data_IF_289415970174
#
_entry.id   IF_289415970174
#
_cell.length_a   1.000
_cell.length_b   1.000
_cell.length_c   1.000
_cell.angle_alpha   90.00
_cell.angle_beta   90.00
_cell.angle_gamma   90.00
#
_symmetry.space_group_name_H-M   'P 1'
#
loop_
_entity.id
_entity.type
_entity.pdbx_description
1 polymer ?
#
# COMPACT_ATOMS: atom_id res chain seq x y z
N UNK A 1 13.00 -12.63 9.75
CA UNK A 1 13.13 -11.87 8.48
C UNK A 1 13.25 -11.55 6.95
N UNK A 2 14.22 -12.91 6.81
CA UNK A 2 14.68 -13.12 5.40
C UNK A 2 13.88 -14.81 4.79
N UNK A 3 12.64 -14.30 5.50
CA UNK A 3 11.17 -15.77 4.94
C UNK A 3 12.32 -16.50 3.89
N UNK A 4 13.14 -17.54 4.34
CA UNK A 4 13.62 -18.88 3.63
C UNK A 4 14.50 -18.02 2.60
N UNK A 5 14.57 -16.61 2.19
CA UNK A 5 15.50 -16.48 1.40
C UNK A 5 17.08 -16.86 1.77
N UNK A 6 18.10 -17.08 0.39
CA UNK A 6 19.43 -17.54 0.82
C UNK A 6 19.64 -16.18 0.60
N UNK A 7 21.18 -16.19 1.22
CA UNK A 7 22.02 -14.85 1.01
C UNK A 7 22.13 -14.52 -0.44
N UNK A 8 22.56 -15.78 -1.64
CA UNK A 8 22.49 -15.60 -2.75
C UNK A 8 21.28 -14.56 -3.34
N UNK A 9 20.41 -15.53 -2.97
CA UNK A 9 18.84 -14.57 -3.33
C UNK A 9 18.80 -13.14 -2.84
N UNK A 10 19.09 -12.82 -1.42
CA UNK A 10 19.23 -11.25 -1.05
C UNK A 10 19.98 -10.43 -1.88
N UNK A 11 21.03 -10.92 -2.50
CA UNK A 11 22.40 -10.12 -3.23
C UNK A 11 21.29 -10.04 -4.32
N UNK A 12 21.23 -11.01 -4.91
CA UNK A 12 20.55 -11.14 -6.75
C UNK A 12 19.24 -10.23 -6.43
N UNK A 13 18.41 -9.99 -5.34
CA UNK A 13 17.88 -9.07 -4.98
C UNK A 13 18.19 -7.62 -5.30
N UNK A 14 19.09 -7.64 -4.44
CA UNK A 14 19.64 -5.32 -4.23
C UNK A 14 20.32 -5.42 -5.84
N UNK A 15 20.62 -6.32 -6.62
CA UNK A 15 21.89 -6.24 -7.65
C UNK A 15 20.57 -5.93 -8.82
N UNK A 16 19.74 -6.24 -8.39
CA UNK A 16 18.44 -6.30 -9.67
C UNK A 16 18.11 -4.76 -9.11
N UNK A 17 17.19 -4.15 -7.67
CA UNK A 17 17.33 -3.05 -6.92
C UNK A 17 18.44 -2.10 -7.98
N UNK A 18 19.48 -2.19 -7.42
CA UNK A 18 20.60 -1.29 -8.00
C UNK A 18 20.72 -1.06 -9.38
N UNK A 19 19.57 -1.17 -10.59
CA UNK A 19 19.51 -0.86 -11.22
C UNK A 19 18.12 0.42 -12.06
N UNK A 20 17.62 0.84 -10.85
CA UNK A 20 16.41 1.62 -10.69
C UNK A 20 16.67 2.95 -10.46
N UNK A 21 15.81 3.39 -10.66
CA UNK A 21 15.78 5.43 -9.90
C UNK A 21 15.71 5.11 -8.62
N UNK A 22 14.52 4.24 -8.12
CA UNK A 22 14.25 4.05 -7.14
C UNK A 22 15.37 3.82 -5.98
N UNK A 23 16.04 2.84 -6.14
CA UNK A 23 17.24 2.76 -5.12
C UNK A 23 18.52 2.77 -5.69
N UNK A 24 19.06 2.90 -7.10
CA UNK A 24 20.61 3.44 -7.51
C UNK A 24 21.45 3.97 -6.55
N UNK A 25 20.45 5.05 -6.28
CA UNK A 25 20.97 6.34 -5.01
C UNK A 25 20.94 5.79 -3.79
N UNK A 26 20.62 4.09 -3.37
CA UNK A 26 20.50 4.23 -2.06
C UNK A 26 22.11 4.38 -1.42
N UNK A 27 21.90 4.85 -0.23
CA UNK A 27 23.74 4.96 0.46
C UNK A 27 24.40 3.58 0.54
N UNK A 28 23.65 1.97 1.10
CA UNK A 28 23.86 0.68 0.98
C UNK A 28 25.08 0.58 -0.40
N UNK A 29 24.59 0.71 -1.79
CA UNK A 29 25.45 0.41 -2.74
C UNK A 29 26.68 1.33 -2.70
N UNK A 30 26.91 2.51 -1.58
CA UNK A 30 28.20 3.19 -1.63
C UNK A 30 29.53 2.96 -0.51
N UNK A 31 28.55 1.22 0.14
CA UNK A 31 29.68 1.31 1.29
C UNK A 31 30.54 0.27 0.87
N UNK A 32 31.60 0.54 0.88
CA UNK A 32 32.77 -0.75 0.81
C UNK A 32 32.30 -1.92 1.65
N UNK A 33 33.29 -3.15 0.85
CA UNK A 33 32.91 -4.41 1.51
C UNK A 33 31.47 -4.93 1.95
N UNK A 34 30.18 -4.15 1.31
CA UNK A 34 29.25 -4.45 1.96
C UNK A 34 28.57 -6.06 1.36
N UNK A 35 28.48 -6.95 2.48
CA UNK A 35 27.65 -7.79 2.05
C UNK A 35 26.06 -8.00 1.51
N UNK A 36 26.27 -7.93 0.49
CA UNK A 36 23.98 -7.50 0.28
C UNK A 36 23.69 -8.98 0.39
N UNK A 37 24.48 -10.31 0.47
CA UNK A 37 23.73 -10.76 0.95
C UNK A 37 22.89 -11.20 2.31
N UNK A 38 23.79 -10.37 3.54
CA UNK A 38 23.10 -9.94 4.59
C UNK A 38 22.63 -8.59 5.09
N UNK A 39 22.43 -8.09 3.93
CA UNK A 39 21.07 -7.00 4.35
C UNK A 39 19.43 -7.26 3.57
N UNK A 40 18.96 -7.43 4.87
CA UNK A 40 17.45 -7.22 5.02
C UNK A 40 16.38 -6.24 4.15
N UNK A 41 15.97 -5.79 3.54
CA UNK A 41 15.09 -4.94 3.02
C UNK A 41 13.90 -4.49 3.69
N UNK A 42 13.74 -3.89 4.38
CA UNK A 42 12.71 -3.58 5.31
C UNK A 42 11.49 -2.64 4.75
N UNK A 43 9.98 -2.88 4.56
CA UNK A 43 9.66 -1.44 4.00
C UNK A 43 8.34 -1.10 5.78
N UNK A 44 8.62 -0.12 5.73
CA UNK A 44 7.77 0.94 6.86
C UNK A 44 6.17 0.97 6.23
N UNK A 45 5.53 0.68 7.57
CA UNK A 45 4.05 1.02 7.53
C UNK A 45 3.56 1.54 8.50
N UNK A 46 2.50 2.15 8.35
CA UNK A 46 1.29 3.21 9.01
C UNK A 46 -0.19 3.21 8.73
N UNK A 47 -0.84 2.59 9.96
CA UNK A 47 -2.14 2.49 9.69
C UNK A 47 -3.00 3.03 11.01
N UNK A 48 -4.25 3.14 11.17
CA UNK A 48 -5.17 3.11 12.14
C UNK A 48 -5.86 1.78 12.45
N UNK A 49 -5.75 1.93 14.18
CA UNK A 49 -6.41 0.83 14.05
C UNK A 49 -7.46 1.18 15.71
N UNK A 50 -8.65 0.59 15.34
CA UNK A 50 -9.48 1.03 16.68
C UNK A 50 -9.59 -0.05 17.71
N UNK A 51 -9.01 0.11 18.76
CA UNK A 51 -8.93 -0.89 19.70
C UNK A 51 -10.37 -1.23 20.59
N UNK A 52 -10.33 0.40 21.08
CA UNK A 52 -11.88 0.40 21.99
C UNK A 52 -12.70 0.93 20.92
N UNK A 53 -14.09 0.80 21.21
CA UNK A 53 -15.18 1.59 20.38
C UNK A 53 -14.95 3.26 20.93
N UNK A 54 -14.30 3.95 19.66
CA UNK A 54 -14.62 5.40 19.31
C UNK A 54 -12.84 5.42 19.24
N UNK A 55 -11.76 4.83 19.90
CA UNK A 55 -10.43 4.95 20.40
C UNK A 55 -9.92 4.67 19.17
N UNK A 56 -10.29 5.50 17.94
CA UNK A 56 -8.60 4.63 17.02
C UNK A 56 -6.67 4.65 18.06
N UNK A 57 -5.71 4.48 17.21
CA UNK A 57 -4.66 3.91 17.87
C UNK A 57 -4.03 4.41 16.18
N UNK A 58 -3.10 5.28 15.84
CA UNK A 58 -1.99 5.45 14.76
C UNK A 58 -0.83 4.78 15.34
N UNK A 59 -0.68 3.27 14.19
CA UNK A 59 0.11 1.80 14.31
C UNK A 59 1.49 2.27 13.20
N UNK A 60 2.34 2.84 13.57
CA UNK A 60 3.66 2.30 12.52
C UNK A 60 4.12 0.83 13.20
N UNK A 61 4.72 0.28 12.54
CA UNK A 61 5.21 -0.99 12.06
C UNK A 61 5.63 -1.14 10.95
N UNK A 62 7.19 -2.26 10.92
CA UNK A 62 8.20 -2.56 10.13
C UNK A 62 8.15 -4.27 10.03
N UNK A 63 8.04 -4.45 8.66
CA UNK A 63 8.29 -5.87 8.10
C UNK A 63 8.92 -5.92 7.08
N UNK A 64 10.19 -7.17 6.60
CA UNK A 64 10.83 -7.47 5.77
C UNK A 64 9.83 -7.64 4.21
N UNK A 65 10.37 -7.07 3.32
CA UNK A 65 9.64 -7.37 2.13
C UNK A 65 9.73 -9.01 1.62
N UNK A 66 10.68 -9.78 2.12
CA UNK A 66 10.76 -10.99 1.87
C UNK A 66 10.04 -12.11 2.62
N UNK A 67 9.02 -11.35 3.52
CA UNK A 67 7.92 -12.03 4.40
C UNK A 67 7.45 -13.41 3.85
N UNK A 68 7.13 -14.47 4.18
CA UNK A 68 6.43 -15.54 3.64
C UNK A 68 4.85 -15.51 3.34
N UNK A 69 4.16 -16.05 2.76
CA UNK A 69 2.60 -15.52 3.25
C UNK A 69 1.94 -16.43 4.09
N UNK A 70 2.80 -17.59 4.19
CA UNK A 70 2.18 -18.25 5.10
C UNK A 70 3.13 -18.14 6.51
N UNK A 71 4.10 -17.50 6.73
CA UNK A 71 4.12 -16.71 8.07
C UNK A 71 3.53 -16.51 8.63
N UNK A 72 2.82 -16.55 10.78
CA UNK A 72 2.34 -15.87 11.22
C UNK A 72 2.73 -13.92 11.57
N UNK A 73 2.08 -13.71 11.31
CA UNK A 73 2.65 -12.02 11.26
C UNK A 73 3.07 -11.61 12.31
N UNK A 74 3.08 -12.08 13.58
CA UNK A 74 3.98 -11.72 14.67
C UNK A 74 5.70 -12.34 14.58
N UNK A 75 5.76 -13.04 13.74
CA UNK A 75 7.10 -13.31 13.08
C UNK A 75 7.82 -12.39 12.19
N UNK A 76 7.47 -11.86 11.65
CA UNK A 76 7.23 -10.56 10.07
C UNK A 76 7.01 -9.53 10.53
N UNK A 77 6.42 -9.13 11.90
CA UNK A 77 5.82 -7.59 11.65
C UNK A 77 6.47 -7.18 13.03
N UNK A 78 6.20 -5.78 13.49
CA UNK A 78 7.62 -5.76 14.70
C UNK A 78 6.85 -4.13 15.15
N UNK A 79 5.64 -4.06 15.96
CA UNK A 79 5.55 -2.56 15.81
C UNK A 79 6.74 -1.97 16.65
N UNK A 80 6.23 -0.16 16.11
CA UNK A 80 7.98 0.70 16.29
C UNK A 80 7.09 1.67 17.34
N UNK A 81 6.25 2.11 16.33
CA UNK A 81 5.53 2.86 17.37
C UNK A 81 3.89 3.04 17.36
N UNK A 82 3.23 2.97 18.84
CA UNK A 82 1.82 3.27 18.90
C UNK A 82 1.26 4.45 19.53
N UNK A 83 0.14 5.65 18.88
CA UNK A 83 -0.34 6.53 19.36
C UNK A 83 -1.44 6.69 19.55
N UNK A 84 -2.18 6.75 20.59
CA UNK A 84 -3.42 7.18 20.78
C UNK A 84 -3.84 8.44 19.87
N UNK A 85 -4.73 8.29 19.19
CA UNK A 85 -5.70 9.54 17.94
C UNK A 85 -5.76 10.53 18.83
N UNK A 86 -6.63 10.11 19.94
CA UNK A 86 -6.78 11.25 20.97
C UNK A 86 -5.42 12.27 21.45
N UNK A 87 -4.37 12.08 21.24
CA UNK A 87 -3.60 12.60 21.44
C UNK A 87 -2.31 13.76 20.76
N UNK A 88 -3.31 13.37 19.34
CA UNK A 88 -2.69 13.95 17.83
C UNK A 88 -3.79 14.75 17.12
N UNK A 89 -4.94 15.32 18.22
CA UNK A 89 -6.11 16.01 17.67
C UNK A 89 -6.03 17.23 16.63
N UNK A 90 -5.04 18.00 17.42
CA UNK A 90 -4.64 19.19 16.63
C UNK A 90 -3.81 18.79 15.32
N UNK A 91 -3.73 19.38 14.39
CA UNK A 91 -2.91 19.05 13.21
C UNK A 91 -1.05 19.52 13.56
N UNK A 92 -0.84 20.81 14.25
CA UNK A 92 0.67 20.92 14.43
C UNK A 92 0.97 19.58 15.15
N UNK A 93 0.40 19.28 16.36
CA UNK A 93 0.54 17.74 17.14
C UNK A 93 0.48 16.82 16.61
N UNK A 94 -0.37 16.42 15.46
CA UNK A 94 -0.36 15.40 14.71
C UNK A 94 1.15 15.46 13.57
N UNK A 95 1.11 16.76 13.03
CA UNK A 95 2.21 17.18 12.27
C UNK A 95 3.87 17.07 12.93
N UNK A 96 3.73 17.25 14.28
CA UNK A 96 4.79 16.99 15.07
C UNK A 96 5.47 15.78 15.36
N UNK A 97 4.03 14.97 15.96
CA UNK A 97 3.93 13.65 16.34
C UNK A 97 4.63 12.45 14.95
N UNK A 98 4.30 12.84 13.78
CA UNK A 98 4.77 12.08 12.56
C UNK A 98 6.30 12.65 12.26
N UNK A 99 6.61 13.54 12.34
CA UNK A 99 7.99 14.29 12.21
C UNK A 99 8.97 13.62 13.32
N UNK A 100 8.61 13.76 14.35
CA UNK A 100 9.28 12.90 15.70
C UNK A 100 9.70 11.04 15.15
N UNK A 101 8.34 10.87 14.57
CA UNK A 101 8.65 9.11 14.51
C UNK A 101 9.37 9.07 13.32
N UNK A 102 9.63 9.91 11.91
CA UNK A 102 10.13 9.72 11.61
C UNK A 102 11.95 9.81 11.54
N UNK A 103 11.75 10.72 12.36
CA UNK A 103 13.33 11.49 12.73
C UNK A 103 13.85 9.59 13.53
N UNK A 104 13.29 9.80 14.65
CA UNK A 104 13.91 8.43 15.57
C UNK A 104 13.74 7.12 14.47
N UNK A 105 13.19 6.88 13.50
CA UNK A 105 12.80 5.62 12.67
C UNK A 105 14.21 5.74 11.72
N UNK A 106 14.19 6.63 11.30
CA UNK A 106 15.46 7.56 10.14
C UNK A 106 16.85 7.01 10.79
N UNK A 107 17.10 7.57 12.20
CA UNK A 107 18.35 7.55 12.85
C UNK A 107 18.51 6.06 13.42
N UNK A 108 17.16 5.14 13.59
CA UNK A 108 17.41 4.09 13.84
C UNK A 108 17.48 3.45 12.50
N UNK A 109 17.16 3.26 11.78
CA UNK A 109 17.60 2.89 10.49
C UNK A 109 19.11 3.01 9.81
N UNK A 110 19.66 4.37 9.94
CA UNK A 110 21.32 4.37 9.76
C UNK A 110 22.06 3.76 10.53
N UNK A 111 21.67 3.12 11.84
CA UNK A 111 22.58 2.19 12.79
C UNK A 111 22.08 1.04 11.99
N UNK A 112 21.15 0.69 11.95
CA UNK A 112 21.06 -0.94 11.64
C UNK A 112 21.32 -1.00 10.01
N UNK A 113 21.50 -0.15 8.98
CA UNK A 113 21.92 -0.12 8.16
C UNK A 113 24.09 -0.42 8.06
N UNK A 114 24.26 0.59 8.88
CA UNK A 114 25.94 0.93 9.21
C UNK A 114 25.94 -0.92 9.64
N UNK A 115 25.16 -0.83 10.50
CA UNK A 115 25.37 -2.71 11.65
C UNK A 115 26.39 -2.27 12.71
N UNK A 116 26.53 -1.75 13.21
CA UNK A 116 27.31 -1.14 13.94
C UNK A 116 26.45 -0.38 15.39
N UNK A 117 26.82 -1.01 16.96
CA UNK A 117 26.23 -0.75 18.04
C UNK A 117 26.28 1.03 18.23
N UNK A 118 25.55 2.48 17.61
CA UNK A 118 25.82 3.57 18.19
C UNK A 118 26.38 4.14 19.54
N UNK A 119 27.16 5.53 19.29
CA UNK A 119 27.45 5.79 20.34
C UNK A 119 26.43 7.14 20.78
N UNK A 120 25.72 7.88 19.73
CA UNK A 120 25.13 8.80 20.13
C UNK A 120 23.47 8.28 19.71
N UNK A 121 22.41 9.15 20.34
CA UNK A 121 21.41 9.05 20.31
C UNK A 121 20.83 9.68 19.28
N UNK A 122 19.36 9.66 18.50
CA UNK A 122 18.30 10.82 17.22
C UNK A 122 19.02 11.93 17.89
N UNK A 123 19.42 12.74 18.94
CA UNK A 123 19.33 13.94 19.08
C UNK A 123 20.92 14.05 19.69
N UNK A 124 21.46 13.24 18.94
CA UNK A 124 23.20 13.41 18.96
C UNK A 124 23.77 13.42 20.31
N UNK A 125 22.59 13.12 21.20
CA UNK A 125 23.47 12.97 22.96
C UNK A 125 24.17 11.54 23.13
N UNK A 126 25.13 12.23 23.83
CA UNK A 126 26.19 10.40 24.01
C UNK A 126 25.02 9.70 25.06
N UNK A 127 24.94 8.28 24.82
CA UNK A 127 24.60 6.69 24.97
C UNK A 127 25.33 6.73 26.75
N UNK A 128 24.18 7.08 27.53
CA UNK A 128 24.89 6.39 28.98
C UNK A 128 24.49 5.41 29.85
N UNK A 129 23.61 4.65 29.15
CA UNK A 129 23.45 2.94 30.26
C UNK A 129 24.40 2.34 29.99
N UNK A 130 24.75 1.37 30.77
CA UNK A 130 25.95 0.19 30.68
C UNK A 130 25.02 -0.53 29.43
N UNK A 131 24.50 -0.89 29.45
CA UNK A 131 23.75 -1.90 27.99
C UNK A 131 24.30 -1.12 26.80
N UNK A 132 23.77 0.53 26.73
CA UNK A 132 23.96 0.96 25.07
C UNK A 132 25.56 0.87 24.96
N UNK A 133 26.41 1.42 26.18
CA UNK A 133 27.85 1.43 26.28
C UNK A 133 28.52 0.39 25.83
N UNK A 134 27.74 -0.65 26.50
CA UNK A 134 28.32 -2.25 25.59
C UNK A 134 27.71 -2.60 24.35
N UNK A 135 27.15 -1.83 23.50
CA UNK A 135 27.09 -2.16 22.27
C UNK A 135 27.83 -1.22 21.41
N UNK A 136 28.32 0.22 21.83
CA UNK A 136 29.08 0.94 21.12
C UNK A 136 30.01 0.15 20.55
N UNK A 137 30.09 0.14 19.00
CA UNK A 137 31.44 0.14 18.21
C UNK A 137 31.13 -1.61 18.21
N UNK A 138 30.10 -2.41 18.37
CA UNK A 138 30.13 -3.80 18.42
C UNK A 138 29.33 -4.01 16.84
N UNK A 139 29.57 -4.96 16.37
CA UNK A 139 28.97 -5.74 14.83
C UNK A 139 27.56 -5.97 15.56
N UNK A 140 26.33 -5.38 15.12
CA UNK A 140 24.80 -5.64 15.56
C UNK A 140 24.39 -6.82 14.73
N UNK A 141 23.80 -7.78 15.22
CA UNK A 141 22.70 -8.32 14.36
C UNK A 141 24.10 -10.10 13.92
N UNK A 142 25.08 -10.18 14.00
CA UNK A 142 25.39 -11.32 13.66
C UNK A 142 26.40 -10.66 12.36
N UNK A 143 26.12 -9.57 12.18
CA UNK A 143 26.66 -8.59 10.95
C UNK A 143 25.39 -8.32 9.70
N UNK A 144 24.22 -9.17 9.94
CA UNK A 144 22.95 -8.66 9.60
C UNK A 144 22.92 -6.84 9.77
N UNK A 145 21.97 -6.74 8.05
CA UNK A 145 21.87 -5.08 8.43
C UNK A 145 20.51 -5.23 7.65
N UNK A 146 19.71 -4.20 8.88
CA UNK A 146 18.30 -3.66 8.07
C UNK A 146 18.15 -2.88 6.67
N UNK A 147 17.77 -2.57 5.89
CA UNK A 147 17.93 -1.56 4.37
C UNK A 147 16.29 -1.32 4.90
N UNK A 148 16.27 0.15 4.58
CA UNK A 148 15.51 0.83 4.09
C UNK A 148 14.86 0.55 2.70
N UNK A 149 13.75 -0.28 2.20
CA UNK A 149 13.36 -0.40 1.42
C UNK A 149 12.01 0.41 0.54
N UNK A 150 11.38 0.24 1.77
CA UNK A 150 10.06 1.75 1.05
C UNK A 150 9.11 1.65 2.51
N UNK A 151 7.83 2.88 2.12
CA UNK A 151 6.80 3.03 2.95
C UNK A 151 5.46 2.68 2.43
N UNK A 152 4.70 2.33 3.48
CA UNK A 152 3.59 1.62 2.64
C UNK A 152 2.54 2.61 3.43
N UNK A 153 0.97 2.92 3.02
CA UNK A 153 -0.39 3.06 3.91
C UNK A 153 -1.26 3.20 3.27
N UNK A 154 -2.42 3.24 3.38
CA UNK A 154 -3.84 3.70 2.98
C UNK A 154 -3.47 5.37 2.45
N UNK A 155 -4.16 6.06 2.09
CA UNK A 155 -4.24 7.19 1.39
C UNK A 155 -4.47 8.01 2.05
N UNK A 156 -5.09 7.99 3.48
CA UNK A 156 -5.26 8.74 4.18
C UNK A 156 -4.14 9.03 4.98
N UNK A 157 -3.52 8.03 6.03
CA UNK A 157 -2.37 7.72 6.43
C UNK A 157 -1.37 8.40 5.80
N UNK A 158 -1.16 7.90 4.35
CA UNK A 158 0.02 8.54 3.94
C UNK A 158 0.09 9.72 3.35
N UNK A 159 -1.11 10.71 3.36
CA UNK A 159 -0.94 12.33 3.26
C UNK A 159 -0.26 12.84 4.92
N UNK A 160 -0.85 12.18 5.57
CA UNK A 160 -0.62 12.43 7.25
C UNK A 160 0.38 12.18 7.36
N UNK A 161 1.58 11.20 7.24
CA UNK A 161 2.66 10.50 7.31
C UNK A 161 3.56 11.26 6.47
N UNK A 162 3.36 12.16 5.44
CA UNK A 162 4.31 12.64 4.59
C UNK A 162 3.92 14.13 4.01
N UNK A 163 2.66 14.30 4.85
CA UNK A 163 2.56 15.84 4.11
C UNK A 163 2.10 16.03 2.91
N UNK A 164 1.83 15.48 2.33
CA UNK A 164 1.57 15.52 1.04
C UNK A 164 0.51 16.60 0.38
N UNK A 165 0.47 17.46 0.11
CA UNK A 165 -0.23 18.46 -0.27
C UNK A 165 -1.43 18.53 -1.31
N UNK A 166 -0.87 17.58 -2.39
CA UNK A 166 -1.75 16.97 -3.44
C UNK A 166 -1.89 15.43 -3.13
N UNK A 167 -3.18 15.54 -3.15
CA UNK A 167 -3.66 14.10 -2.45
C UNK A 167 -5.81 13.79 -3.10
N UNK A 168 -5.91 12.71 -2.64
CA UNK A 168 -7.56 12.34 -3.45
C UNK A 168 -8.55 12.98 -3.10
N UNK A 169 -8.40 14.11 -1.74
CA UNK A 169 -9.68 14.66 -1.78
C UNK A 169 -9.45 16.28 -2.40
N UNK A 170 -8.38 16.81 -2.65
CA UNK A 170 -7.53 17.74 -3.02
C UNK A 170 -7.94 18.20 -4.96
N UNK A 171 -8.09 19.28 -5.57
CA UNK A 171 -8.33 19.83 -6.86
C UNK A 171 -6.94 18.84 -7.52
N UNK A 172 -5.94 19.33 -7.45
CA UNK A 172 -4.32 18.50 -7.52
C UNK A 172 -4.74 16.94 -6.74
N UNK A 173 -4.92 15.74 -7.61
CA UNK A 173 -5.21 14.81 -6.46
C UNK A 173 -3.92 13.99 -6.53
N UNK A 174 -3.18 14.13 -7.09
CA UNK A 174 -2.04 13.06 -7.13
C UNK A 174 -0.69 13.63 -6.30
N UNK A 175 0.02 12.68 -5.36
CA UNK A 175 1.29 12.94 -4.88
C UNK A 175 2.67 12.61 -5.89
N UNK A 176 2.18 11.89 -6.78
CA UNK A 176 3.29 11.53 -8.13
C UNK A 176 3.19 12.42 -9.35
N UNK A 177 2.06 12.99 -9.67
CA UNK A 177 1.86 13.32 -10.90
C UNK A 177 1.36 15.11 -10.75
N UNK A 178 0.97 15.69 -11.87
CA UNK A 178 -0.34 16.42 -11.55
C UNK A 178 -1.24 16.39 -12.05
N UNK A 179 -1.83 15.30 -12.09
CA UNK A 179 -3.60 15.08 -11.88
C UNK A 179 -4.53 15.55 -10.93
N UNK A 180 -5.49 16.60 -11.78
CA UNK A 180 -6.47 16.91 -10.85
C UNK A 180 -7.81 16.46 -11.16
N UNK A 181 -8.64 16.79 -10.59
CA UNK A 181 -9.78 16.89 -10.49
C UNK A 181 -10.73 17.26 -11.60
N UNK A 182 -11.15 16.81 -12.62
CA UNK A 182 -11.50 17.26 -14.30
C UNK A 182 -12.58 18.68 -14.46
N UNK A 183 -12.53 19.51 -13.08
CA UNK A 183 -13.16 20.49 -12.60
C UNK A 183 -12.19 21.70 -12.83
N UNK A 184 -10.87 21.26 -12.46
CA UNK A 184 -9.88 21.85 -12.01
C UNK A 184 -8.91 22.80 -13.36
N UNK A 185 -8.69 21.37 -13.81
CA UNK A 185 -7.67 20.99 -15.00
C UNK A 185 -8.24 19.59 -16.08
N UNK A 186 -8.84 19.91 -17.24
CA UNK A 186 -9.28 18.85 -17.77
C UNK A 186 -8.77 18.29 -18.21
N UNK A 187 -7.15 19.11 -19.13
CA UNK A 187 -6.14 18.07 -20.16
C UNK A 187 -5.30 17.24 -18.91
N UNK A 188 -5.97 17.31 -17.10
CA UNK A 188 -4.78 16.90 -16.66
C UNK A 188 -5.62 15.84 -15.62
N UNK A 189 -6.63 15.91 -16.28
CA UNK A 189 -8.01 14.94 -15.46
C UNK A 189 -7.27 13.55 -15.18
N UNK A 190 -7.61 13.29 -13.72
CA UNK A 190 -7.30 11.45 -13.48
C UNK A 190 -7.88 10.51 -13.93
N UNK A 191 -9.61 11.38 -14.75
CA UNK A 191 -10.13 10.16 -15.70
C UNK A 191 -9.45 9.90 -17.04
N UNK A 192 -8.61 10.78 -17.51
CA UNK A 192 -8.41 10.52 -18.18
C UNK A 192 -7.14 8.69 -18.12
N UNK A 193 -7.46 7.92 -18.59
CA UNK A 193 -6.51 7.07 -18.12
C UNK A 193 -5.48 5.55 -19.46
N UNK A 194 -6.08 6.28 -20.41
CA UNK A 194 -5.11 6.51 -21.36
C UNK A 194 -3.63 6.44 -21.55
N UNK A 195 -2.91 5.78 -21.77
CA UNK A 195 -1.16 5.58 -22.07
C UNK A 195 -1.16 7.50 -22.55
N UNK A 196 -1.56 8.17 -23.52
CA UNK A 196 -1.41 9.59 -23.56
C UNK A 196 -1.77 10.42 -22.67
N UNK A 197 -2.78 10.07 -21.79
CA UNK A 197 -2.77 11.35 -20.94
C UNK A 197 -1.62 11.96 -20.28
N UNK A 198 -2.11 13.29 -20.14
CA UNK A 198 -1.35 14.61 -20.20
C UNK A 198 -0.39 14.23 -18.61
N UNK A 199 -0.93 13.77 -17.78
CA UNK A 199 -0.71 13.56 -15.98
C UNK A 199 0.56 12.97 -16.37
N UNK A 200 0.70 11.57 -17.38
CA UNK A 200 1.73 10.81 -17.46
C UNK A 200 3.41 11.75 -17.55
N UNK A 201 3.14 12.59 -18.61
CA UNK A 201 4.08 13.90 -18.92
C UNK A 201 4.79 14.41 -17.36
N UNK A 202 3.94 14.59 -16.52
CA UNK A 202 4.15 15.21 -15.68
C UNK A 202 4.28 14.42 -13.91
N UNK A 203 4.77 13.01 -14.30
CA UNK A 203 5.11 12.08 -13.12
C UNK A 203 6.18 12.83 -12.32
N UNK A 204 6.29 13.10 -11.18
CA UNK A 204 7.04 13.88 -10.32
C UNK A 204 8.46 12.84 -10.01
N UNK A 205 10.17 12.93 -10.37
CA UNK A 205 11.08 12.05 -9.72
C UNK A 205 10.54 12.80 -8.48
N UNK A 206 11.94 12.25 -7.43
CA UNK A 206 12.38 12.51 -6.41
C UNK A 206 12.91 14.13 -5.91
N UNK A 207 13.70 13.98 -7.11
CA UNK A 207 14.38 15.67 -7.17
C UNK A 207 13.62 16.75 -7.47
N UNK A 208 12.17 16.08 -8.41
CA UNK A 208 11.12 17.66 -8.46
C UNK A 208 10.53 17.60 -7.59
N UNK A 209 10.27 16.31 -6.75
CA UNK A 209 9.21 16.80 -5.74
C UNK A 209 10.11 17.40 -4.54
N UNK A 210 11.46 17.47 -4.24
CA UNK A 210 12.34 17.96 -3.43
C UNK A 210 12.39 19.66 -3.79
N UNK A 211 11.88 19.69 -4.63
CA UNK A 211 12.55 21.45 -5.12
C UNK A 211 11.20 22.01 -5.25
N UNK A 212 10.17 21.22 -5.27
CA UNK A 212 8.58 21.86 -5.78
C UNK A 212 7.60 21.90 -4.36
N UNK A 213 8.10 21.81 -3.18
CA UNK A 213 7.07 21.22 -2.32
C UNK A 213 7.90 21.89 -1.07
N UNK A 214 7.35 22.68 -0.19
CA UNK A 214 7.63 23.47 0.75
C UNK A 214 7.83 22.06 1.75
N UNK A 215 6.56 22.02 2.21
CA UNK A 215 5.83 20.89 2.92
C UNK A 215 6.75 19.62 2.91
N UNK A 216 7.98 19.39 2.65
CA UNK A 216 8.47 17.99 2.76
C UNK A 216 8.21 17.39 3.48
N UNK A 217 8.17 16.02 3.21
CA UNK A 217 7.86 14.50 4.38
C UNK A 217 8.97 14.60 5.18
N UNK A 218 8.36 14.33 6.45
CA UNK A 218 9.88 14.42 7.14
C UNK A 218 10.71 12.93 7.28
N UNK A 219 9.67 12.26 6.50
CA UNK A 219 11.02 11.03 6.40
C UNK A 219 11.87 10.98 5.23
N UNK A 220 12.32 12.41 4.50
CA UNK A 220 13.29 12.50 3.29
C UNK A 220 14.95 12.37 4.38
N UNK A 221 15.03 11.88 5.44
CA UNK A 221 16.19 12.02 6.28
C UNK A 221 16.26 10.24 6.23
N UNK A 222 15.59 9.40 6.24
CA UNK A 222 15.60 8.12 6.12
C UNK A 222 16.54 7.53 5.27
N UNK A 223 17.03 6.70 5.48
CA UNK A 223 18.39 6.54 4.34
C UNK A 223 17.64 5.69 3.36
N UNK A 224 17.91 6.30 2.10
CA UNK A 224 17.35 5.70 0.54
C UNK A 224 16.11 5.97 0.53
N UNK A 225 15.59 6.87 1.36
CA UNK A 225 13.93 7.87 1.28
C UNK A 225 14.14 8.25 -0.47
N UNK A 226 12.85 7.46 -0.89
CA UNK A 226 12.88 8.45 -2.77
C UNK A 226 11.20 8.65 -2.52
N UNK A 227 10.63 9.53 -3.46
CA UNK A 227 9.82 9.91 -3.24
C UNK A 227 8.80 8.46 -4.13
N UNK A 228 9.39 7.95 -5.27
CA UNK A 228 9.29 6.38 -5.68
C UNK A 228 9.22 5.26 -4.75
N UNK A 229 9.52 5.18 -3.51
CA UNK A 229 9.85 4.34 -2.87
C UNK A 229 8.48 4.51 -1.20
N UNK A 230 7.61 5.08 -1.61
CA UNK A 230 6.32 5.56 -1.17
C UNK A 230 5.18 4.47 -1.74
N UNK A 231 5.06 3.33 -1.51
CA UNK A 231 4.51 2.89 -2.20
C UNK A 231 2.43 2.92 -1.99
N UNK A 232 1.89 2.49 -3.01
CA UNK A 232 0.37 3.06 -2.54
C UNK A 232 0.22 1.52 -2.42
N UNK A 233 -1.04 1.43 -1.07
CA UNK A 233 -1.21 0.38 -0.79
C UNK A 233 -2.05 -0.14 -2.10
N UNK A 234 -1.62 -1.49 -2.72
CA UNK A 234 -2.23 -2.44 -3.41
C UNK A 234 -3.73 -3.23 -3.00
N UNK A 235 -3.65 -3.39 -1.51
CA UNK A 235 -4.83 -3.67 -1.25
C UNK A 235 -5.89 -2.68 -1.10
N UNK A 236 -6.19 -1.32 -0.39
CA UNK A 236 -6.86 -0.29 -0.57
C UNK A 236 -7.04 0.26 -1.99
N UNK A 237 -6.13 0.23 -2.77
CA UNK A 237 -6.64 0.77 -4.17
C UNK A 237 -6.99 -0.12 -4.86
N UNK A 238 -6.67 -1.51 -5.06
CA UNK A 238 -7.35 -2.58 -6.19
C UNK A 238 -8.33 -3.46 -5.39
N UNK A 239 -8.51 -3.62 -4.53
CA UNK A 239 -9.27 -4.94 -3.48
C UNK A 239 -10.72 -3.78 -3.21
N UNK A 240 -9.89 -3.45 -2.30
CA UNK A 240 -11.59 -1.99 -1.77
C UNK A 240 -11.84 -1.10 -2.45
N UNK A 241 -10.90 -0.65 -3.57
CA UNK A 241 -11.00 0.63 -4.33
C UNK A 241 -11.67 0.02 -5.65
N UNK A 242 -11.10 -0.28 -6.94
CA UNK A 242 -11.40 -0.55 -7.60
C UNK A 242 -12.21 -1.96 -8.07
N UNK A 243 -11.62 -3.29 -8.04
CA UNK A 243 -12.42 -4.12 -7.84
C UNK A 243 -13.94 -4.10 -7.04
N UNK A 244 -13.64 -3.86 -6.05
CA UNK A 244 -14.95 -3.43 -4.87
C UNK A 244 -15.92 -2.52 -5.44
N UNK A 245 -15.44 -1.10 -5.77
CA UNK A 245 -17.09 -0.91 -7.33
C UNK A 245 -17.22 -1.44 -8.54
N UNK A 246 -15.90 -1.98 -9.24
CA UNK A 246 -16.66 -2.95 -10.41
C UNK A 246 -17.64 -4.12 -9.92
N UNK A 247 -17.43 -4.51 -9.07
CA UNK A 247 -18.26 -5.62 -8.73
C UNK A 247 -19.73 -5.03 -8.42
N UNK A 248 -19.91 -3.71 -7.56
CA UNK A 248 -21.33 -3.51 -7.20
C UNK A 248 -21.78 -2.34 -8.24
N UNK A 249 -20.86 -1.69 -9.89
CA UNK A 249 -21.20 -1.46 -10.95
C UNK A 249 -21.85 -2.48 -11.99
N UNK A 250 -21.29 -3.52 -11.59
CA UNK A 250 -22.03 -4.57 -12.62
C UNK A 250 -23.18 -5.24 -12.35
N UNK A 251 -23.16 -5.40 -10.97
CA UNK A 251 -24.63 -5.80 -10.82
C UNK A 251 -25.70 -4.74 -10.90
N UNK A 252 -25.32 -3.62 -10.81
CA UNK A 252 -25.96 -2.21 -10.81
C UNK A 252 -26.52 -2.60 -12.76
N UNK A 253 -25.98 -2.75 -13.77
CA UNK A 253 -25.99 -2.93 -14.98
C UNK A 253 -26.80 -4.28 -14.91
N UNK A 254 -26.21 -5.41 -14.27
CA UNK A 254 -27.11 -6.25 -14.70
C UNK A 254 -28.48 -6.11 -14.39
N UNK A 255 -28.76 -5.31 -12.98
CA UNK A 255 -30.24 -5.17 -12.49
C UNK A 255 -30.83 -4.18 -13.63
N UNK A 256 -30.56 -3.36 -13.94
CA UNK A 256 -31.11 -2.83 -15.24
C UNK A 256 -31.60 -3.03 -16.88
N UNK A 257 -30.47 -4.21 -16.90
CA UNK A 257 -30.92 -4.56 -18.15
C UNK A 257 -31.58 -6.18 -17.63
N UNK A 258 -32.26 -6.46 -16.59
CA UNK A 258 -32.97 -7.68 -16.47
C UNK A 258 -32.10 -9.07 -16.38
N UNK A 259 -31.05 -8.72 -16.44
CA UNK A 259 -30.38 -10.04 -16.25
C UNK A 259 -30.57 -11.02 -14.89
N UNK A 260 -30.57 -10.13 -14.00
CA UNK A 260 -30.57 -10.83 -12.39
C UNK A 260 -31.85 -11.33 -12.20
N UNK A 261 -32.71 -11.12 -13.16
CA UNK A 261 -34.26 -11.72 -13.26
C UNK A 261 -35.22 -11.03 -12.07
N UNK A 262 -34.55 -9.79 -10.88
CA UNK A 262 -35.22 -9.49 -9.94
C UNK A 262 -35.94 -8.34 -10.03
N UNK A 263 -36.93 -8.68 -10.25
CA UNK A 263 -37.93 -7.59 -10.66
C UNK A 263 -38.35 -6.35 -9.91
N UNK A 264 -37.63 -6.99 -8.46
CA UNK A 264 -38.35 -5.78 -7.41
C UNK A 264 -36.72 -4.82 -7.55
N UNK A 265 -37.16 -3.42 -7.37
CA UNK A 265 -36.42 -2.39 -6.58
C UNK A 265 -35.19 -2.73 -5.63
N UNK A 266 -33.94 -3.28 -6.01
CA UNK A 266 -32.90 -3.58 -5.32
C UNK A 266 -32.56 -2.19 -4.69
N UNK A 267 -32.86 -2.13 -3.39
CA UNK A 267 -32.42 -0.89 -2.41
C UNK A 267 -30.98 -1.57 -2.51
N UNK A 268 -29.74 -0.53 -2.97
CA UNK A 268 -28.56 -0.47 -3.35
C UNK A 268 -27.87 -1.14 -2.39
N UNK A 269 -26.81 -2.40 -2.88
CA UNK A 269 -26.25 -3.05 -1.63
C UNK A 269 -25.45 -2.58 -0.30
N UNK A 270 -26.42 -1.74 0.42
CA UNK A 270 -26.32 -1.15 1.70
C UNK A 270 -26.09 0.83 1.50
N UNK A 271 -26.73 1.38 1.95
CA UNK A 271 -26.35 2.99 2.42
C UNK A 271 -25.26 2.48 3.29
N UNK A 272 -24.12 2.82 2.75
CA UNK A 272 -22.74 3.08 3.58
C UNK A 272 -23.20 4.50 3.99
N UNK A 273 -22.72 4.51 5.71
CA UNK A 273 -23.17 5.60 6.60
C UNK A 273 -22.31 7.10 6.33
N UNK A 274 -22.00 7.27 5.07
CA UNK A 274 -21.36 8.56 4.70
C UNK A 274 -22.67 8.63 2.79
N UNK A 275 -23.35 9.25 3.17
CA UNK A 275 -23.69 10.55 2.77
C UNK A 275 -23.50 10.34 1.33
N UNK A 276 -25.07 9.69 0.75
CA UNK A 276 -26.20 10.59 -0.59
C UNK A 276 -25.49 10.54 -1.76
N UNK A 277 -24.37 9.27 -2.62
CA UNK A 277 -24.74 9.58 -3.56
C UNK A 277 -25.05 7.75 -4.15
N UNK A 278 -25.89 7.95 -5.18
CA UNK A 278 -26.77 6.81 -5.62
C UNK A 278 -26.33 5.91 -6.77
N UNK A 279 -24.54 5.89 -6.37
CA UNK A 279 -23.83 5.08 -7.47
C UNK A 279 -23.82 3.38 -7.31
N UNK A 280 -23.77 2.61 -7.84
CA UNK A 280 -23.47 1.58 -7.27
C UNK A 280 -22.10 0.62 -7.00
N UNK A 281 -22.37 0.71 -6.00
CA UNK A 281 -20.62 -0.10 -5.32
C UNK A 281 -21.42 -1.18 -4.10
N UNK A 282 -20.53 -2.30 -4.24
CA UNK A 282 -20.45 -2.86 -3.10
C UNK A 282 -20.16 -2.08 -1.52
N UNK A 283 -20.53 -2.26 -0.38
CA UNK A 283 -20.78 -1.61 0.97
C UNK A 283 -19.29 -2.13 1.45
N UNK A 284 -19.19 -1.69 2.59
CA UNK A 284 -17.54 -2.24 3.63
C UNK A 284 -17.44 -2.92 4.56
N UNK A 285 -18.99 -4.08 4.06
CA UNK A 285 -18.96 -5.44 4.78
C UNK A 285 -18.21 -6.10 4.11
N UNK A 286 -17.99 -5.98 2.52
CA UNK A 286 -17.24 -6.83 1.48
C UNK A 286 -15.41 -6.29 1.75
N UNK A 287 -15.27 -7.00 2.65
CA UNK A 287 -13.61 -7.18 2.93
C UNK A 287 -12.87 -7.64 1.49
N UNK A 288 -11.53 -7.31 1.56
CA UNK A 288 -10.75 -7.34 0.39
C UNK A 288 -10.18 -8.65 -0.18
N UNK A 289 -10.31 -9.93 0.61
CA UNK A 289 -10.41 -11.35 0.60
C UNK A 289 -11.94 -11.77 -0.13
N UNK A 290 -12.79 -11.20 0.62
CA UNK A 290 -14.41 -11.74 -0.35
C UNK A 290 -14.48 -11.03 -1.69
N UNK A 291 -13.48 -9.79 -1.69
CA UNK A 291 -13.93 -9.21 -2.84
C UNK A 291 -12.81 -9.67 -3.92
N UNK A 292 -12.10 -10.25 -3.83
CA UNK A 292 -10.97 -10.98 -4.19
C UNK A 292 -11.61 -12.63 -5.04
N UNK A 293 -11.90 -12.85 -3.94
CA UNK A 293 -12.59 -14.42 -4.69
C UNK A 293 -14.09 -14.06 -4.79
N UNK A 294 -14.60 -12.99 -5.28
CA UNK A 294 -15.98 -13.14 -5.84
C UNK A 294 -15.43 -12.60 -7.34
N UNK A 295 -14.39 -12.02 -7.21
CA UNK A 295 -14.02 -11.48 -8.90
C UNK A 295 -13.89 -12.52 -9.87
N UNK A 296 -13.79 -13.60 -10.22
CA UNK A 296 -13.78 -14.87 -10.72
C UNK A 296 -15.12 -15.44 -10.97
N UNK A 297 -15.83 -15.26 -9.89
CA UNK A 297 -17.76 -15.41 -10.58
C UNK A 297 -18.22 -14.68 -10.96
N UNK A 298 -18.06 -13.02 -10.72
CA UNK A 298 -18.32 -12.00 -11.68
C UNK A 298 -17.82 -12.08 -13.02
N UNK A 299 -16.37 -13.05 -13.41
CA UNK A 299 -16.12 -12.95 -14.71
C UNK A 299 -16.76 -13.84 -15.19
N UNK A 300 -16.85 -15.05 -14.62
CA UNK A 300 -17.87 -16.07 -15.54
C UNK A 300 -19.55 -15.59 -15.39
N UNK A 301 -19.65 -14.72 -14.89
CA UNK A 301 -21.38 -14.14 -14.30
C UNK A 301 -20.98 -13.05 -15.89
N UNK A 302 -20.39 -12.40 -16.51
CA UNK A 302 -20.09 -11.76 -16.95
C UNK A 302 -20.17 -12.51 -18.49
N UNK A 303 -19.26 -13.09 -18.63
CA UNK A 303 -19.00 -14.28 -19.99
C UNK A 303 -20.72 -14.51 -20.26
N UNK A 304 -21.50 -15.24 -18.92
CA UNK A 304 -22.82 -15.87 -19.77
C UNK A 304 -23.69 -14.62 -20.23
N UNK A 305 -23.66 -13.15 -19.16
CA UNK A 305 -24.21 -11.74 -19.76
C UNK A 305 -23.86 -11.27 -20.54
N UNK A 306 -22.70 -11.29 -21.80
CA UNK A 306 -22.80 -11.10 -22.74
C UNK A 306 -22.86 -12.59 -24.00
N UNK A 307 -23.23 -13.79 -23.69
CA UNK A 307 -23.16 -14.60 -24.46
C UNK A 307 -25.28 -14.77 -24.99
N UNK A 308 -25.81 -14.41 -23.51
CA UNK A 308 -26.99 -14.08 -23.33
C UNK A 308 -27.78 -12.81 -24.57
N UNK A 309 -26.15 -11.56 -24.66
CA UNK A 309 -26.79 -10.41 -25.21
C UNK A 309 -25.66 -10.03 -25.93
N UNK A 310 -25.72 -10.53 -27.33
CA UNK A 310 -24.55 -10.93 -28.24
C UNK A 310 -24.62 -9.20 -28.88
N UNK A 311 -25.31 -8.55 -29.11
CA UNK A 311 -26.13 -7.41 -29.76
C UNK A 311 -25.51 -6.11 -28.12
N UNK A 312 -25.66 -6.27 -27.03
CA UNK A 312 -25.50 -5.28 -26.54
C UNK A 312 -23.72 -5.14 -26.22
N UNK A 313 -23.33 -3.89 -26.79
CA UNK A 313 -21.97 -3.47 -26.46
C UNK A 313 -21.42 -3.46 -24.89
N UNK A 314 -22.30 -3.28 -24.00
CA UNK A 314 -22.13 -3.18 -22.91
C UNK A 314 -21.70 -4.59 -22.16
N UNK A 315 -22.43 -5.68 -22.67
CA UNK A 315 -22.18 -6.49 -21.85
C UNK A 315 -20.57 -7.05 -22.40
N UNK A 316 -20.46 -6.93 -23.54
CA UNK A 316 -18.85 -7.41 -23.58
C UNK A 316 -17.88 -6.31 -23.25
N UNK A 317 -18.20 -4.99 -23.47
CA UNK A 317 -17.25 -4.20 -22.54
C UNK A 317 -17.11 -4.65 -21.00
N UNK A 318 -18.19 -5.09 -20.25
CA UNK A 318 -18.00 -5.55 -18.58
C UNK A 318 -17.18 -6.77 -18.63
N UNK A 319 -17.60 -7.87 -19.81
CA UNK A 319 -16.63 -9.06 -19.71
C UNK A 319 -15.04 -8.54 -19.96
N UNK A 320 -14.74 -7.64 -20.90
CA UNK A 320 -13.35 -7.18 -21.01
C UNK A 320 -12.93 -6.62 -19.94
N UNK A 321 -13.27 -5.74 -19.21
CA UNK A 321 -13.25 -5.14 -17.89
C UNK A 321 -13.02 -6.00 -16.68
N UNK A 322 -13.86 -7.10 -16.25
CA UNK A 322 -13.87 -8.08 -15.38
C UNK A 322 -12.44 -8.68 -15.70
N UNK A 323 -12.37 -9.37 -17.00
CA UNK A 323 -11.61 -10.58 -17.11
C UNK A 323 -9.99 -10.03 -17.40
N UNK A 324 -9.72 -8.56 -17.85
CA UNK A 324 -8.61 -7.85 -17.90
C UNK A 324 -7.81 -7.59 -16.50
N UNK A 325 -9.07 -7.48 -15.61
CA UNK A 325 -8.24 -7.61 -13.87
C UNK A 325 -8.20 -8.25 -13.27
N UNK A 326 -8.81 -9.52 -13.33
CA UNK A 326 -8.49 -10.61 -13.10
C UNK A 326 -7.09 -11.58 -13.58
N UNK A 327 -7.11 -11.54 -14.44
CA UNK A 327 -5.95 -12.05 -15.40
C UNK A 327 -4.70 -11.35 -14.73
N UNK A 328 -4.83 -9.92 -15.14
CA UNK A 328 -3.62 -9.32 -13.91
C UNK A 328 -3.45 -9.81 -12.41
N UNK A 329 -4.72 -10.15 -11.93
CA UNK A 329 -4.13 -10.46 -10.20
C UNK A 329 -3.75 -11.42 -9.91
N UNK A 330 -4.34 -12.39 -11.58
CA UNK A 330 -4.22 -14.39 -11.16
C UNK A 330 -2.70 -13.99 -11.77
N UNK A 331 -2.24 -13.75 -12.41
CA UNK A 331 -0.93 -13.63 -12.88
C UNK A 331 0.28 -12.99 -11.48
N UNK A 332 -0.33 -12.21 -10.93
CA UNK A 332 0.52 -11.44 -9.70
C UNK A 332 0.19 -12.11 -8.50
N UNK A 333 -0.41 -13.16 -8.55
CA UNK A 333 -0.74 -13.83 -7.67
C UNK A 333 0.41 -15.34 -7.25
N UNK A 334 0.47 -15.90 -8.92
CA UNK A 334 1.52 -16.74 -9.08
C UNK A 334 2.82 -16.22 -9.08
N UNK A 335 2.94 -15.09 -9.71
CA UNK A 335 4.39 -14.96 -9.60
C UNK A 335 5.31 -14.58 -8.40
N UNK A 336 6.43 -14.15 -8.41
CA UNK A 336 6.91 -14.10 -6.79
C UNK A 336 7.86 -12.78 -6.87
N UNK A 337 8.29 -12.53 -5.96
CA UNK A 337 8.55 -10.67 -5.74
C UNK A 337 8.81 -10.20 -7.05
N UNK A 338 10.29 -10.81 -7.63
CA UNK A 338 10.60 -9.98 -8.95
C UNK A 338 9.64 -10.99 -10.19
N UNK A 339 9.69 -10.02 -10.94
CA UNK A 339 8.77 -10.56 -11.93
C UNK A 339 9.73 -10.59 -13.21
N UNK A 340 9.54 -11.43 -14.42
CA UNK A 340 9.90 -11.39 -15.92
C UNK A 340 9.57 -10.10 -16.30
N UNK A 341 10.34 -10.37 -17.69
CA UNK A 341 10.15 -8.76 -18.23
C UNK A 341 8.67 -9.09 -18.76
N UNK A 342 8.37 -10.18 -19.16
CA UNK A 342 6.93 -10.54 -20.36
C UNK A 342 5.60 -10.59 -18.99
N UNK A 343 6.00 -10.89 -17.82
CA UNK A 343 5.07 -10.62 -16.53
C UNK A 343 4.81 -9.60 -16.36
N UNK A 344 5.73 -8.94 -16.15
CA UNK A 344 5.53 -7.38 -15.89
C UNK A 344 4.60 -6.68 -16.99
N UNK A 345 4.78 -7.28 -17.95
CA UNK A 345 3.98 -6.54 -19.37
C UNK A 345 3.30 -6.85 -19.57
N UNK A 346 2.68 -7.97 -19.13
CA UNK A 346 1.18 -8.37 -19.42
C UNK A 346 0.38 -8.00 -17.99
N UNK A 347 0.89 -8.03 -16.92
CA UNK A 347 -0.02 -7.66 -16.02
C UNK A 347 -0.08 -6.15 -16.04
N UNK A 348 0.79 -5.39 -16.69
CA UNK A 348 0.47 -3.73 -17.14
C UNK A 348 -0.33 -3.58 -17.72
N UNK A 349 -0.41 -4.30 -19.15
CA UNK A 349 -1.41 -4.56 -20.25
C UNK A 349 -2.81 -4.89 -19.97
N UNK A 350 -2.85 -5.65 -18.96
CA UNK A 350 -4.29 -6.36 -19.00
C UNK A 350 -5.31 -5.34 -17.50
N UNK A 351 -3.76 -4.51 -16.81
CA UNK A 351 -4.75 -3.28 -16.23
C UNK A 351 -4.66 -1.66 -17.09
N UNK A 352 -4.39 -1.78 -17.63
CA UNK A 352 -3.68 -0.34 -18.82
C UNK A 352 -5.78 -1.09 -19.49
N UNK A 353 -5.79 -2.08 -20.05
CA UNK A 353 -6.65 -2.84 -20.50
C UNK A 353 -8.30 -2.65 -19.65
N UNK A 354 -7.79 -2.59 -18.80
CA UNK A 354 -9.15 -2.92 -17.48
C UNK A 354 -9.52 -1.07 -16.97
N UNK A 355 -8.79 -0.64 -16.94
CA UNK A 355 -8.81 1.32 -16.95
C UNK A 355 -9.04 1.74 -18.31
N UNK A 356 -8.77 1.74 -19.23
CA UNK A 356 -9.59 2.39 -20.37
C UNK A 356 -10.97 1.19 -20.62
N UNK A 357 -10.99 0.08 -19.96
CA UNK A 357 -12.40 -0.29 -20.42
C UNK A 357 -13.63 0.70 -19.49
N UNK A 358 -12.91 0.68 -18.80
CA UNK A 358 -13.61 0.98 -17.14
C UNK A 358 -14.00 2.22 -17.27
N UNK A 359 -13.04 3.35 -18.27
CA UNK A 359 -13.71 4.55 -18.45
C UNK A 359 -14.91 4.54 -20.26
N UNK A 360 -14.68 3.45 -21.01
CA UNK A 360 -15.75 3.77 -21.40
C UNK A 360 -17.15 3.27 -21.29
N UNK A 361 -17.04 2.49 -20.10
CA UNK A 361 -18.35 1.66 -19.24
C UNK A 361 -18.62 3.24 -18.76
N UNK A 362 -18.17 4.00 -17.89
CA UNK A 362 -18.45 5.19 -17.12
C UNK A 362 -19.16 6.11 -18.10
N UNK A 363 -18.14 6.09 -19.17
CA UNK A 363 -19.30 7.30 -20.11
C UNK A 363 -20.67 6.98 -20.87
N UNK A 364 -20.32 5.33 -21.50
CA UNK A 364 -21.86 4.85 -21.51
C UNK A 364 -23.00 4.66 -20.53
N UNK A 365 -22.55 4.59 -19.34
CA UNK A 365 -23.68 4.62 -18.18
C UNK A 365 -23.95 6.14 -18.22
N UNK A 366 -23.12 7.33 -17.90
CA UNK A 366 -23.66 8.55 -17.80
C UNK A 366 -24.78 8.85 -19.37
N UNK A 367 -24.12 8.91 -20.23
CA UNK A 367 -25.43 8.79 -21.35
C UNK A 367 -26.32 8.35 -21.57
N UNK A 368 -26.54 6.96 -20.69
CA UNK A 368 -27.38 6.49 -20.39
C UNK A 368 -28.67 6.95 -19.06
N UNK A 369 -28.19 7.86 -18.33
CA UNK A 369 -28.46 8.37 -17.40
C UNK A 369 -28.10 7.44 -15.89
N UNK A 370 -27.84 6.00 -16.46
CA UNK A 370 -27.18 5.51 -15.56
C UNK A 370 -25.93 5.45 -14.09
N UNK A 371 -26.14 5.67 -13.08
CA UNK A 371 -24.89 5.72 -11.73
C UNK A 371 -24.73 4.30 -11.50
N UNK A 372 -23.86 3.87 -12.54
CA UNK A 372 -23.45 2.32 -12.19
C UNK A 372 -21.67 2.41 -12.18
N UNK A 373 -21.30 3.16 -12.98
CA UNK A 373 -20.03 2.87 -13.22
C UNK A 373 -19.03 4.59 -13.09
N UNK A 374 -17.95 4.86 -11.81
CA UNK A 374 -18.15 6.08 -11.82
C UNK A 374 -16.11 6.25 -11.43
N UNK A 375 -15.50 7.08 -12.33
CA UNK A 375 -13.65 7.16 -12.46
C UNK A 375 -13.72 7.59 -10.77
N UNK A 376 -12.70 7.02 -10.12
CA UNK A 376 -12.23 7.22 -9.13
C UNK A 376 -10.87 7.54 -9.00
N UNK A 377 -9.94 8.55 -8.16
CA UNK A 377 -9.23 8.58 -7.97
C UNK A 377 -7.95 7.02 -7.37
N UNK A 378 -8.60 5.96 -7.11
CA UNK A 378 -8.02 5.08 -7.45
C UNK A 378 -7.38 4.17 -8.69
N UNK A 379 -8.86 4.37 -9.53
CA UNK A 379 -8.02 3.78 -10.82
C UNK A 379 -7.05 4.16 -11.69
N UNK A 380 -6.46 5.76 -10.97
CA UNK A 380 -5.60 6.54 -11.19
C UNK A 380 -3.84 6.08 -10.43
N UNK A 381 -4.41 5.76 -9.36
CA UNK A 381 -3.52 5.27 -8.42
C UNK A 381 -3.10 3.91 -8.89
N UNK A 382 -4.00 2.83 -9.13
CA UNK A 382 -3.71 1.74 -9.99
C UNK A 382 -2.93 1.60 -11.15
N UNK A 383 -3.13 2.69 -12.09
CA UNK A 383 -2.20 2.63 -13.14
C UNK A 383 -0.90 3.23 -12.70
N UNK A 384 -0.59 3.88 -11.77
CA UNK A 384 0.74 4.29 -10.97
C UNK A 384 1.07 2.78 -11.03
N UNK A 385 0.48 2.37 -10.03
CA UNK A 385 1.33 0.89 -9.62
C UNK A 385 1.90 -0.17 -10.46
N UNK A 386 0.82 -0.26 -11.44
CA UNK A 386 1.32 -1.08 -13.10
C UNK A 386 2.74 -0.41 -13.86
N UNK A 387 2.58 0.79 -14.18
CA UNK A 387 3.79 1.63 -14.56
C UNK A 387 5.03 1.45 -13.95
N UNK A 388 5.05 1.46 -12.28
CA UNK A 388 5.91 1.63 -11.82
C UNK A 388 6.31 -0.26 -11.75
N UNK A 389 5.11 -1.16 -11.53
CA UNK A 389 5.90 -2.47 -11.46
C UNK A 389 6.59 -2.95 -13.19
N UNK A 390 5.83 -2.28 -14.24
CA UNK A 390 6.77 -2.44 -15.68
C UNK A 390 8.05 -2.41 -15.99
N UNK A 391 7.94 -0.97 -14.96
CA UNK A 391 9.58 -0.31 -14.80
C UNK A 391 10.23 -1.50 -14.04
N UNK A 392 10.02 -1.66 -12.97
CA UNK A 392 11.20 -1.91 -12.18
C UNK A 392 10.90 -3.55 -11.91
N UNK A 393 9.72 -4.27 -12.94
CA UNK A 393 9.39 -5.63 -12.21
C UNK A 393 9.85 -5.95 -11.05
N UNK A 394 9.08 -5.40 -10.28
CA UNK A 394 9.08 -5.90 -9.05
C UNK A 394 7.31 -5.92 -8.91
N UNK A 395 6.88 -7.06 -8.22
CA UNK A 395 5.41 -7.41 -8.08
C UNK A 395 4.82 -6.32 -6.43
N UNK A 396 3.81 -4.89 -7.18
CA UNK A 396 3.91 -4.09 -6.39
C UNK A 396 2.89 -5.05 -5.38
N UNK A 397 1.72 -5.96 -6.25
CA UNK A 397 1.27 -6.31 -5.47
C UNK A 397 1.41 -7.35 -4.06
N UNK A 398 2.50 -7.86 -4.18
CA UNK A 398 3.27 -8.38 -2.90
C UNK A 398 3.83 -7.35 -2.15
N UNK A 399 4.74 -6.63 -2.32
CA UNK A 399 5.29 -5.19 -2.38
C UNK A 399 4.23 -4.43 -1.47
N UNK A 400 3.50 -3.76 -2.73
CA UNK A 400 2.21 -2.90 -1.67
C UNK A 400 1.06 -3.44 -1.03
N UNK A 401 0.72 -4.41 -1.08
CA UNK A 401 -0.79 -5.18 -0.27
C UNK A 401 0.07 -5.29 1.44
N UNK A 402 -1.20 -4.84 1.76
CA UNK A 402 -1.14 -5.16 3.25
C UNK A 402 -1.88 -5.69 3.95
N UNK A 403 -1.89 -6.55 3.59
CA UNK A 403 -2.72 -8.11 4.00
C UNK A 403 -2.43 -8.60 5.42
N UNK A 404 -0.65 -8.20 5.65
CA UNK A 404 -0.28 -9.19 6.95
C UNK A 404 -0.21 -7.91 7.90
N UNK A 405 -0.43 -6.43 7.26
CA UNK A 405 -0.90 -5.42 7.76
C UNK A 405 -1.92 -5.36 8.57
N UNK A 406 -3.04 -5.69 7.95
CA UNK A 406 -4.56 -6.06 8.29
C UNK A 406 -4.68 -6.75 9.34
N UNK A 407 -4.01 -7.76 9.32
CA UNK A 407 -3.96 -9.43 9.94
C UNK A 407 -3.07 -8.86 10.76
N UNK A 408 -2.04 -8.26 11.49
CA UNK A 408 -1.00 -7.09 12.56
C UNK A 408 -2.15 -6.54 13.03
N UNK A 409 -2.65 -5.85 12.66
CA UNK A 409 -3.63 -4.57 13.58
C UNK A 409 -4.62 -5.50 13.93
N UNK A 410 -5.28 -6.77 13.64
CA UNK A 410 -6.52 -7.52 14.28
C UNK A 410 -5.49 -8.19 15.27
N UNK A 411 -4.53 -8.55 15.67
CA UNK A 411 -4.00 -9.35 16.49
C UNK A 411 -3.49 -8.70 17.37
N UNK A 412 -3.09 -7.07 17.41
CA UNK A 412 -2.77 -5.94 18.26
C UNK A 412 -3.98 -5.92 18.99
N UNK A 413 -5.06 -5.32 18.00
CA UNK A 413 -6.30 -4.86 19.12
C UNK A 413 -6.77 -6.08 20.01
N UNK A 414 -6.50 -7.17 19.22
CA UNK A 414 -7.14 -8.41 20.29
C UNK A 414 -6.22 -8.79 21.51
N UNK A 415 -5.07 -8.04 21.36
CA UNK A 415 -4.14 -8.18 22.76
C UNK A 415 -4.51 -6.78 23.33
N UNK A 416 -4.54 -5.44 22.73
CA UNK A 416 -5.13 -4.53 23.27
C UNK A 416 -6.57 -4.36 24.10
N UNK A 417 -7.36 -4.96 23.88
CA UNK A 417 -8.47 -4.99 24.39
C UNK A 417 -8.37 -6.11 25.48
N UNK A 418 -7.75 -6.52 25.86
CA UNK A 418 -7.51 -7.23 26.89
C UNK A 418 -6.21 -6.71 28.25
N UNK A 419 -5.89 -5.21 27.39
CA UNK A 419 -5.58 -4.18 28.75
C UNK A 419 -6.32 -3.31 29.33
N UNK A 420 -6.25 -2.67 30.39
CA UNK A 420 -7.01 -1.84 30.63
C UNK A 420 -6.78 -0.39 29.87
N UNK A 421 -7.54 0.44 29.62
CA UNK A 421 -7.22 1.58 28.70
C UNK A 421 -6.41 2.34 29.49
N UNK A 422 -6.22 2.90 30.63
CA UNK A 422 -5.05 3.63 31.09
C UNK A 422 -3.67 2.85 31.66
N UNK A 423 -3.17 1.70 31.28
CA UNK A 423 -1.90 1.04 30.83
C UNK A 423 -1.80 0.42 29.86
N UNK A 424 -2.69 0.45 28.80
CA UNK A 424 -3.03 -0.45 27.37
C UNK A 424 -1.51 -0.12 26.52
N UNK A 425 -1.01 0.94 26.86
CA UNK A 425 0.32 0.82 26.02
C UNK A 425 1.52 0.21 26.25
N UNK A 426 2.26 0.32 27.72
CA UNK A 426 2.72 -0.60 28.53
C UNK A 426 2.83 -1.56 28.74
N UNK A 427 0.98 -2.51 28.60
CA UNK A 427 0.82 -3.68 29.04
C UNK A 427 1.16 -4.50 27.32
N UNK A 428 0.50 -3.74 25.94
CA UNK A 428 0.80 -4.00 25.38
C UNK A 428 2.49 -4.67 24.58
N UNK A 429 2.97 -3.27 25.02
CA UNK A 429 4.43 -3.58 24.51
C UNK A 429 4.92 -5.18 25.29
N UNK A 430 4.83 -4.81 26.53
CA UNK A 430 5.13 -6.23 27.24
C UNK A 430 4.39 -7.52 26.94
N UNK A 431 3.80 -7.30 26.85
CA UNK A 431 2.98 -8.88 25.87
C UNK A 431 3.45 -9.08 24.93
N UNK A 432 3.93 -7.96 23.62
CA UNK A 432 4.49 -8.46 22.20
C UNK A 432 5.80 -8.80 22.47
N UNK A 433 6.90 -7.92 22.97
CA UNK A 433 8.27 -8.57 23.83
C UNK A 433 8.10 -9.89 24.38
N UNK A 434 7.20 -10.04 25.30
CA UNK A 434 7.12 -11.43 25.85
C UNK A 434 6.47 -12.38 24.69
N UNK A 435 5.74 -12.33 23.82
CA UNK A 435 6.00 -13.23 22.55
C UNK A 435 6.99 -13.12 21.77
N UNK A 436 7.26 -12.77 22.01
CA UNK A 436 8.88 -12.45 21.00
C UNK A 436 9.69 -13.08 21.49
N UNK A 437 9.65 -12.72 22.65
CA UNK A 437 10.87 -13.98 23.13
C UNK A 437 10.66 -15.25 23.35
N UNK A 438 9.57 -15.31 23.93
CA UNK A 438 8.92 -16.84 23.21
C UNK A 438 9.25 -17.69 21.77
N UNK A 439 9.04 -17.19 21.18
CA UNK A 439 8.91 -17.32 19.90
C UNK A 439 10.19 -17.12 18.71
N UNK A 440 11.53 -16.68 19.42
CA UNK A 440 12.80 -16.43 19.41
C UNK A 440 13.38 -17.89 20.19
N UNK A 441 13.31 -17.66 20.93
CA UNK A 441 13.64 -19.38 21.89
C UNK A 441 13.25 -20.44 21.13
N UNK A 442 11.45 -20.48 20.77
CA UNK A 442 11.08 -21.90 19.74
C UNK A 442 11.84 -21.84 18.56
N UNK A 443 12.53 -20.72 18.32
CA UNK A 443 13.14 -20.74 16.67
C UNK A 443 14.84 -21.61 16.71
N UNK A 444 14.92 -21.28 17.82
CA UNK A 444 16.53 -21.83 18.27
C UNK A 444 16.79 -23.36 18.41
N UNK A 445 15.50 -23.74 19.27
CA UNK A 445 15.21 -25.20 19.48
C UNK A 445 14.72 -25.87 18.36
#
# INVERSE_FOLDING_TARGET
MTGGFASSDIKAFWEHCRQFDEWKHHPIFSEEDVDMGRCVPVCFHCDGAEFFRNSEYIVWNMSSIFTDKDSDVWDVKFPNVIIPHANMKDEEVQRYAHSKVASAMSWSMWQSMKGIGPEFDMDNDRLTSPFQLSLKGTRLAGGWKLVYFGWKADLKARVQAHFFSNYYLCNSMCDRCFATVPTANEQLAFTHLGEDAACWMTELSHSDYARHFDDRSPWMEMPGFRLETVFFDAMHILWLGTARVLLGSCLGVWHRLGFLGIRHHMPTFTKSNTIQDDWAELGSVFKAMSVKTSLWYFCVKAAEFSRARPEERMAKLITVCLWSLYDATKLLDACGLQLYEDEAEDAHSNICKHCKTWQFLAAACVEKGWRCFKCKPKLHYLLHNSRQMRRTKLNLFLLGAVWAGESFLGKLKRVGIKCHQASLMRRLFARILLLLSLRFRQSRE
#
